data_IF_152166334107
#
_entry.id   IF_152166334107
#
_cell.length_a   1.000
_cell.length_b   1.000
_cell.length_c   1.000
_cell.angle_alpha   90.00
_cell.angle_beta   90.00
_cell.angle_gamma   90.00
#
_symmetry.space_group_name_H-M   'P 1'
#
loop_
_entity.id
_entity.type
_entity.pdbx_description
1 polymer ?
#
# COMPACT_ATOMS: atom_id res chain seq x y z
N UNK A 1 10.45 -14.84 13.54
CA UNK A 1 10.91 -13.70 14.00
C UNK A 1 9.09 -13.23 15.00
N UNK A 2 9.12 -12.08 15.73
CA UNK A 2 8.48 -11.65 16.68
C UNK A 2 7.77 -10.94 15.57
N UNK A 3 8.09 -10.47 14.53
CA UNK A 3 6.93 -9.59 13.74
C UNK A 3 5.76 -11.23 12.92
N UNK A 4 6.25 -12.08 13.13
CA UNK A 4 5.44 -13.31 12.74
C UNK A 4 4.95 -13.88 13.31
N UNK A 5 5.00 -13.65 14.67
CA UNK A 5 4.42 -14.52 15.80
C UNK A 5 3.06 -13.22 16.14
N UNK A 6 3.69 -12.05 16.06
CA UNK A 6 2.97 -10.75 16.09
C UNK A 6 1.43 -11.05 15.24
N UNK A 7 1.86 -10.74 13.81
CA UNK A 7 0.68 -11.69 12.60
C UNK A 7 0.50 -12.84 12.78
N UNK A 8 0.44 -13.92 13.11
CA UNK A 8 -0.05 -15.13 13.76
C UNK A 8 -1.18 -15.06 14.80
N UNK A 9 -0.88 -14.24 15.84
CA UNK A 9 -1.67 -13.63 16.68
C UNK A 9 -2.66 -12.53 16.33
N UNK A 10 -2.43 -11.66 15.39
CA UNK A 10 -3.21 -11.05 14.91
C UNK A 10 -4.54 -11.82 14.15
N UNK A 11 -4.11 -12.28 12.94
CA UNK A 11 -5.22 -13.70 12.14
C UNK A 11 -5.93 -14.28 13.30
N UNK A 12 -5.26 -14.67 14.33
CA UNK A 12 -6.51 -15.40 15.55
C UNK A 12 -7.44 -14.10 16.05
N UNK A 13 -6.94 -13.16 16.58
CA UNK A 13 -7.55 -11.71 16.67
C UNK A 13 -8.92 -11.47 15.78
N UNK A 14 -8.35 -11.40 14.12
CA UNK A 14 -9.54 -11.40 13.27
C UNK A 14 -10.97 -11.57 13.93
N UNK A 15 -11.20 -12.36 14.28
CA UNK A 15 -12.74 -13.23 14.11
C UNK A 15 -13.72 -12.45 15.46
N UNK A 16 -12.53 -12.56 16.68
CA UNK A 16 -13.15 -11.99 17.89
C UNK A 16 -13.02 -10.34 17.86
N UNK A 17 -12.29 -9.65 16.85
CA UNK A 17 -12.37 -8.26 16.78
C UNK A 17 -13.68 -7.95 16.14
N UNK A 18 -13.99 -8.68 14.79
CA UNK A 18 -14.68 -8.55 13.94
C UNK A 18 -16.41 -8.45 14.68
N UNK A 19 -16.61 -9.13 15.50
CA UNK A 19 -17.87 -9.35 16.36
C UNK A 19 -18.20 -8.96 16.90
N UNK A 20 -17.27 -7.55 17.48
CA UNK A 20 -17.53 -6.63 18.15
C UNK A 20 -17.82 -5.06 17.62
N UNK A 21 -19.11 -4.57 17.69
CA UNK A 21 -19.09 -3.22 16.99
C UNK A 21 -19.05 -1.88 17.86
N UNK A 22 -18.06 -1.66 18.24
CA UNK A 22 -17.94 -0.75 19.19
C UNK A 22 -16.41 0.13 18.77
N UNK A 23 -16.26 1.55 18.78
CA UNK A 23 -15.74 2.77 18.73
C UNK A 23 -13.92 2.14 18.97
N UNK A 24 -13.46 0.94 19.98
CA UNK A 24 -12.40 0.78 20.33
C UNK A 24 -12.47 -0.83 19.43
N UNK A 25 -13.18 -1.55 19.41
CA UNK A 25 -13.12 -2.59 18.49
C UNK A 25 -12.48 -2.27 16.76
N UNK A 26 -13.09 -0.82 16.17
CA UNK A 26 -12.68 -0.16 15.26
C UNK A 26 -11.40 0.08 15.03
N UNK A 27 -11.12 0.93 16.33
CA UNK A 27 -9.51 1.35 16.36
C UNK A 27 -8.91 0.08 15.99
N UNK A 28 -9.23 -1.07 16.91
CA UNK A 28 -8.03 -1.93 17.25
C UNK A 28 -8.15 -2.91 16.28
N UNK A 29 -9.03 -3.04 15.25
CA UNK A 29 -9.31 -3.66 13.95
C UNK A 29 -8.32 -2.90 13.00
N UNK A 30 -8.70 -1.50 12.85
CA UNK A 30 -7.65 -0.81 11.89
C UNK A 30 -6.30 -1.24 12.16
N UNK A 31 -5.75 -1.02 13.46
CA UNK A 31 -4.58 -1.35 13.68
C UNK A 31 -4.15 -2.65 13.72
N UNK A 32 -4.80 -3.62 13.88
CA UNK A 32 -4.85 -5.07 13.42
C UNK A 32 -4.26 -4.96 11.45
N UNK A 33 -5.36 -4.45 11.08
CA UNK A 33 -4.98 -4.45 9.59
C UNK A 33 -3.51 -3.83 9.19
N UNK A 34 -3.59 -2.89 9.30
CA UNK A 34 -2.02 -2.28 9.51
C UNK A 34 -0.74 -2.71 9.65
N UNK A 35 -0.90 -3.43 10.83
CA UNK A 35 0.11 -4.68 11.48
C UNK A 35 0.12 -5.58 10.31
N UNK A 36 -0.60 -6.28 9.83
CA UNK A 36 -1.06 -7.22 9.06
C UNK A 36 0.00 -6.33 7.85
N UNK A 37 -0.68 -5.61 7.50
CA UNK A 37 -0.01 -5.17 6.26
C UNK A 37 1.61 -4.87 6.44
N UNK A 38 1.57 -4.11 7.17
CA UNK A 38 3.10 -3.60 7.67
C UNK A 38 3.65 -5.07 7.65
N UNK A 39 3.48 -5.40 8.08
CA UNK A 39 4.42 -7.27 7.66
C UNK A 39 4.42 -7.65 6.47
N UNK A 40 3.21 -7.64 5.70
CA UNK A 40 3.29 -8.11 4.07
C UNK A 40 4.22 -7.64 3.72
N UNK A 41 4.25 -5.79 3.55
CA UNK A 41 5.02 -5.02 3.10
C UNK A 41 6.71 -5.79 3.74
N UNK A 42 6.83 -5.24 4.71
CA UNK A 42 8.24 -5.69 5.35
C UNK A 42 8.82 -7.03 4.48
N UNK A 43 7.86 -8.21 4.53
CA UNK A 43 8.56 -9.92 4.27
C UNK A 43 8.66 -9.32 3.26
N UNK A 44 8.15 -8.37 2.17
CA UNK A 44 8.55 -8.04 0.50
C UNK A 44 9.48 -6.98 0.24
N UNK A 45 9.90 -6.40 1.05
CA UNK A 45 11.21 -5.32 0.77
C UNK A 45 12.24 -6.06 1.53
N UNK A 46 12.32 -6.66 2.33
CA UNK A 46 13.43 -7.63 2.72
C UNK A 46 13.57 -8.74 2.02
N UNK A 47 13.05 -9.05 0.79
CA UNK A 47 13.45 -9.67 -0.14
C UNK A 47 13.17 -11.71 0.27
N UNK A 48 12.34 -11.51 1.42
CA UNK A 48 11.76 -12.51 1.95
C UNK A 48 10.67 -13.62 0.95
N UNK A 49 10.05 -12.64 0.38
CA UNK A 49 8.68 -13.21 -0.39
C UNK A 49 8.48 -12.43 -1.55
N UNK A 50 9.20 -12.68 -2.95
CA UNK A 50 8.97 -11.62 -3.71
C UNK A 50 8.62 -12.48 -5.11
N UNK A 51 9.57 -12.13 -6.18
CA UNK A 51 9.08 -13.41 -7.08
C UNK A 51 10.04 -14.36 -7.83
N UNK A 52 9.84 -15.09 -8.94
CA UNK A 52 10.97 -15.65 -9.44
C UNK A 52 11.70 -14.71 -10.34
N UNK A 53 11.38 -13.29 -10.84
CA UNK A 53 12.14 -13.14 -11.75
C UNK A 53 13.35 -11.52 -11.15
N UNK A 54 14.48 -12.36 -10.74
CA UNK A 54 15.52 -11.27 -9.95
C UNK A 54 16.70 -10.63 -10.83
N UNK A 55 16.54 -10.56 -12.33
CA UNK A 55 17.06 -9.83 -13.22
C UNK A 55 16.46 -8.48 -13.77
N UNK A 56 17.53 -7.61 -14.23
CA UNK A 56 17.28 -6.47 -14.73
C UNK A 56 16.14 -7.09 -16.03
N UNK A 57 15.49 -5.85 -16.40
CA UNK A 57 14.93 -6.31 -18.29
C UNK A 57 16.14 -5.61 -18.85
N UNK A 58 16.04 -7.04 -19.95
CA UNK A 58 16.73 -6.76 -21.78
C UNK A 58 16.21 -5.84 -22.26
N UNK A 59 17.04 -5.11 -22.89
CA UNK A 59 16.30 -4.26 -24.03
C UNK A 59 15.87 -4.32 -25.14
N UNK A 60 15.43 -5.42 -25.42
CA UNK A 60 14.40 -5.88 -26.20
C UNK A 60 13.05 -6.52 -26.11
N UNK A 61 12.65 -6.70 -25.20
CA UNK A 61 11.06 -7.02 -24.48
C UNK A 61 10.07 -5.94 -25.05
N UNK A 62 9.38 -6.53 -25.38
CA UNK A 62 7.93 -6.34 -26.13
C UNK A 62 7.29 -5.18 -24.55
N UNK A 63 5.96 -4.49 -24.74
CA UNK A 63 5.20 -3.85 -23.46
C UNK A 63 4.54 -5.28 -23.02
N UNK A 64 4.10 -6.47 -23.68
CA UNK A 64 3.42 -7.15 -22.47
C UNK A 64 4.76 -8.32 -21.99
N UNK A 65 5.96 -8.63 -22.46
CA UNK A 65 6.53 -9.04 -22.05
C UNK A 65 7.34 -8.12 -20.73
N UNK A 66 7.54 -7.01 -20.93
CA UNK A 66 8.21 -6.37 -19.96
C UNK A 66 7.04 -6.37 -18.75
N UNK A 67 5.58 -6.35 -18.72
CA UNK A 67 4.28 -6.38 -17.59
C UNK A 67 4.59 -7.66 -17.40
N UNK A 68 4.39 -9.02 -17.75
CA UNK A 68 4.77 -9.91 -17.41
C UNK A 68 6.00 -10.23 -16.66
N UNK A 69 7.25 -9.74 -16.70
CA UNK A 69 8.71 -9.66 -16.12
C UNK A 69 8.37 -8.85 -15.25
N UNK A 70 7.78 -7.85 -14.89
CA UNK A 70 7.39 -6.75 -14.26
C UNK A 70 7.13 -7.63 -12.93
N UNK A 71 5.35 -7.89 -13.35
CA UNK A 71 4.45 -8.74 -12.48
C UNK A 71 5.46 -10.00 -11.60
N UNK A 72 5.79 -10.71 -12.67
CA UNK A 72 7.23 -12.10 -12.16
C UNK A 72 7.94 -11.54 -10.94
N UNK A 73 8.16 -10.01 -10.62
CA UNK A 73 9.51 -9.80 -9.50
C UNK A 73 8.54 -9.56 -7.86
N UNK A 74 7.50 -9.66 -8.37
CA UNK A 74 6.50 -9.77 -7.12
C UNK A 74 5.38 -10.34 -7.15
N UNK A 75 4.89 -11.45 -7.64
CA UNK A 75 4.16 -12.61 -7.63
C UNK A 75 3.76 -13.35 -6.56
N UNK A 76 4.94 -13.72 -6.09
CA UNK A 76 4.61 -14.31 -4.66
C UNK A 76 4.40 -14.01 -3.60
N UNK A 77 4.66 -12.32 -3.79
CA UNK A 77 4.05 -11.09 -2.36
C UNK A 77 2.75 -11.24 -2.83
N UNK A 78 2.35 -10.96 -4.21
CA UNK A 78 0.83 -11.03 -4.41
C UNK A 78 -0.29 -11.74 -4.56
N UNK A 79 0.54 -13.27 -4.16
CA UNK A 79 -0.45 -14.32 -3.77
C UNK A 79 -0.18 -14.58 -2.65
N UNK A 80 0.91 -13.87 -1.75
CA UNK A 80 0.46 -13.97 -0.36
C UNK A 80 -0.42 -13.18 0.75
N UNK A 81 -0.43 -11.69 -0.48
CA UNK A 81 -1.45 -10.75 -0.17
C UNK A 81 -2.97 -11.10 -0.67
N UNK A 82 -3.04 -11.59 -1.88
CA UNK A 82 -4.69 -12.38 -2.11
C UNK A 82 -4.58 -13.49 -1.34
N UNK A 83 -3.93 -13.95 -0.77
CA UNK A 83 -4.52 -15.38 0.40
C UNK A 83 -4.67 -14.80 1.35
N UNK A 84 -4.12 -13.56 2.34
CA UNK A 84 -3.51 -13.12 4.02
C UNK A 84 -5.66 -11.95 3.52
N UNK A 85 -5.42 -11.45 2.55
CA UNK A 85 -6.90 -10.72 2.46
C UNK A 85 -8.19 -11.31 2.82
N UNK A 86 -8.26 -12.74 1.62
CA UNK A 86 -9.26 -13.70 1.23
C UNK A 86 -9.51 -14.44 2.33
N UNK A 87 -8.36 -14.93 3.29
CA UNK A 87 -8.42 -15.26 4.62
C UNK A 87 -8.96 -14.44 5.81
N UNK A 88 -8.95 -13.41 5.78
CA UNK A 88 -9.29 -12.50 6.42
C UNK A 88 -10.55 -11.94 5.81
N UNK A 89 -11.13 -11.28 4.99
CA UNK A 89 -12.32 -11.58 4.28
C UNK A 89 -13.64 -12.95 4.51
N UNK A 90 -12.81 -14.27 4.99
CA UNK A 90 -13.69 -15.47 5.22
C UNK A 90 -13.68 -15.27 6.67
N UNK A 91 -13.09 -14.94 7.50
CA UNK A 91 -12.81 -14.78 8.92
C UNK A 91 -13.82 -14.05 9.37
N UNK A 92 -14.03 -12.67 8.86
CA UNK A 92 -14.41 -11.52 9.08
C UNK A 92 -16.26 -11.62 8.20
N UNK A 93 -16.53 -12.29 7.73
CA UNK A 93 -17.68 -13.04 6.42
C UNK A 93 -19.27 -12.85 7.53
N UNK A 94 -19.99 -11.58 7.29
CA UNK A 94 -21.46 -11.54 7.64
C UNK A 94 -21.02 -11.17 9.25
N UNK A 95 -20.10 -10.55 9.56
CA UNK A 95 -19.60 -9.72 11.41
C UNK A 95 -19.87 -8.57 11.41
N UNK A 96 -20.12 -7.62 12.43
CA UNK A 96 -20.70 -6.49 12.42
C UNK A 96 -19.08 -5.76 11.70
N UNK A 97 -18.46 -6.02 12.33
CA UNK A 97 -16.97 -4.84 12.02
C UNK A 97 -16.41 -5.05 11.00
N UNK A 98 -16.38 -4.74 10.22
CA UNK A 98 -15.95 -5.22 8.77
C UNK A 98 -13.84 -4.17 8.47
N UNK A 99 -13.69 -3.82 9.70
CA UNK A 99 -12.67 -2.78 9.71
C UNK A 99 -11.54 -3.34 9.10
N UNK A 100 -11.14 -4.26 9.77
CA UNK A 100 -9.66 -4.96 9.16
C UNK A 100 -9.41 -5.50 7.77
N UNK A 101 -10.59 -5.74 7.19
CA UNK A 101 -11.02 -6.06 6.00
C UNK A 101 -11.03 -5.20 4.54
N UNK A 102 -11.61 -3.85 5.12
CA UNK A 102 -11.50 -2.75 4.59
C UNK A 102 -10.57 -1.68 4.63
N UNK A 103 -9.43 -1.94 6.09
CA UNK A 103 -8.26 -1.84 6.05
C UNK A 103 -7.42 -2.15 4.52
N UNK A 104 -7.28 -3.92 4.99
CA UNK A 104 -6.63 -4.56 3.55
C UNK A 104 -7.19 -4.13 2.72
N UNK A 105 -8.57 -3.97 1.93
CA UNK A 105 -9.05 -3.67 1.27
C UNK A 105 -8.17 -3.13 -0.11
N UNK A 106 -8.07 -1.64 0.94
CA UNK A 106 -8.11 0.11 0.53
C UNK A 106 -6.38 -0.02 0.23
N UNK A 107 -5.57 -0.42 1.32
CA UNK A 107 -3.70 -0.63 1.10
C UNK A 107 -3.58 -0.99 -0.23
N UNK A 108 -4.52 -2.32 -0.13
CA UNK A 108 -3.95 -3.66 -1.55
C UNK A 108 -4.49 -2.91 -2.77
N UNK A 109 -5.52 -1.90 -2.70
CA UNK A 109 -6.06 -1.77 -3.83
C UNK A 109 -5.38 -0.08 -4.52
N UNK A 110 -4.59 0.66 -3.28
CA UNK A 110 -3.70 1.71 -3.41
C UNK A 110 -2.10 1.19 -3.93
N UNK A 111 -1.99 0.41 -3.60
CA UNK A 111 -0.78 -0.11 -4.16
C UNK A 111 -0.79 -1.02 -5.33
N UNK A 112 -1.71 -1.52 -5.84
CA UNK A 112 -1.82 -1.75 -6.98
C UNK A 112 -1.68 -0.54 -8.26
N UNK A 113 -2.60 0.16 -7.60
CA UNK A 113 -2.50 1.47 -8.36
C UNK A 113 -1.23 2.34 -8.83
N UNK A 114 -0.41 2.72 -7.47
CA UNK A 114 0.55 2.70 -7.56
C UNK A 114 1.69 1.90 -8.45
N UNK A 115 1.47 0.62 -8.30
CA UNK A 115 2.77 -0.19 -9.28
C UNK A 115 2.39 0.00 -10.67
N UNK A 116 0.70 0.23 -10.98
CA UNK A 116 0.56 0.14 -12.61
C UNK A 116 0.82 1.76 -12.98
N UNK A 117 0.92 2.66 -12.14
CA UNK A 117 1.13 4.36 -12.16
C UNK A 117 2.72 4.22 -12.66
N UNK A 118 3.50 3.44 -11.94
CA UNK A 118 5.21 3.19 -11.70
C UNK A 118 5.02 2.56 -13.19
N UNK A 119 4.38 1.41 -13.43
CA UNK A 119 4.81 0.84 -14.80
C UNK A 119 4.59 1.38 -16.20
N UNK A 120 3.02 2.56 -16.10
CA UNK A 120 3.26 2.64 -16.95
C UNK A 120 3.76 4.24 -17.35
N UNK A 121 4.22 4.61 -16.20
CA UNK A 121 5.25 6.26 -16.35
C UNK A 121 4.64 6.87 -15.38
N UNK A 122 5.54 7.58 -14.65
CA UNK A 122 5.28 8.58 -13.83
C UNK A 122 6.68 9.70 -13.80
N UNK A 123 6.37 10.83 -13.32
CA UNK A 123 7.61 11.85 -13.34
C UNK A 123 8.39 11.55 -12.39
N UNK A 124 8.00 11.24 -11.53
CA UNK A 124 9.33 11.38 -9.94
C UNK A 124 8.81 9.96 -9.23
N UNK A 125 9.96 9.41 -9.74
CA UNK A 125 10.19 8.25 -9.17
C UNK A 125 11.52 8.05 -8.03
N UNK A 126 11.80 8.22 -6.57
CA UNK A 126 12.98 8.08 -6.14
C UNK A 126 13.41 6.65 -6.00
N UNK A 127 14.24 5.69 -6.61
CA UNK A 127 14.97 4.57 -6.94
C UNK A 127 15.81 4.28 -5.66
N UNK A 128 16.38 5.26 -5.39
CA UNK A 128 17.13 5.20 -3.86
C UNK A 128 16.55 4.52 -2.09
N UNK A 129 15.10 4.85 -2.66
CA UNK A 129 14.60 4.03 -1.50
C UNK A 129 14.47 2.60 -1.52
N UNK A 130 14.65 2.66 -3.00
CA UNK A 130 14.58 0.75 -3.17
C UNK A 130 15.85 0.40 -2.64
N UNK A 131 15.80 -0.86 -1.49
CA UNK A 131 17.01 -1.76 -1.25
C UNK A 131 17.62 -2.56 -2.18
N UNK A 132 19.31 -2.01 -1.52
CA UNK A 132 20.19 -2.61 -2.87
C UNK A 132 20.00 -4.15 -4.04
N UNK A 133 19.18 -5.19 -3.49
CA UNK A 133 19.04 -6.41 -3.68
C UNK A 133 17.59 -6.28 -4.59
N UNK A 134 16.74 -5.18 -4.55
CA UNK A 134 15.50 -5.30 -5.17
C UNK A 134 15.81 -4.17 -6.70
N UNK A 135 16.57 -3.32 -6.50
CA UNK A 135 17.22 -2.09 -7.60
C UNK A 135 16.81 -2.61 -9.22
N UNK A 136 17.25 -4.14 -9.17
CA UNK A 136 16.83 -4.47 -10.67
C UNK A 136 15.17 -4.43 -11.44
N UNK A 137 14.38 -3.81 -10.18
CA UNK A 137 13.15 -3.63 -10.30
C UNK A 137 13.23 -2.35 -11.51
N UNK A 138 13.62 -1.51 -11.13
CA UNK A 138 13.58 -0.18 -11.83
C UNK A 138 13.66 0.19 -13.35
N UNK A 139 14.51 -1.56 -13.41
CA UNK A 139 14.69 -1.45 -15.29
C UNK A 139 13.59 -2.23 -15.64
N UNK A 140 12.63 -2.04 -14.72
CA UNK A 140 11.37 -2.66 -15.32
C UNK A 140 9.87 -1.37 -15.46
N UNK A 141 10.15 0.08 -15.02
CA UNK A 141 9.87 1.17 -14.99
C UNK A 141 10.07 1.85 -15.92
N UNK A 142 9.26 3.12 -15.98
CA UNK A 142 8.89 4.32 -17.12
C UNK A 142 8.97 5.82 -16.60
N UNK A 143 10.30 6.20 -16.42
CA UNK A 143 10.21 7.08 -15.31
C UNK A 143 10.09 8.16 -16.59
N UNK A 144 10.15 9.74 -16.07
CA UNK A 144 10.12 10.61 -17.01
C UNK A 144 9.15 11.31 -17.42
N UNK A 145 8.02 10.88 -17.61
CA UNK A 145 6.68 11.29 -18.31
C UNK A 145 5.55 10.85 -17.55
N UNK A 146 4.71 11.48 -16.97
CA UNK A 146 3.34 11.19 -16.68
C UNK A 146 2.20 10.93 -17.61
N UNK A 147 1.77 9.32 -17.14
CA UNK A 147 0.79 8.48 -17.90
C UNK A 147 -0.60 9.41 -17.98
N UNK A 148 -1.39 9.09 -18.50
CA UNK A 148 -2.85 9.37 -18.21
C UNK A 148 -3.14 8.77 -16.99
N UNK A 149 -3.20 7.63 -16.79
CA UNK A 149 -3.52 6.75 -16.23
C UNK A 149 -3.23 7.27 -14.61
N UNK A 150 -2.23 8.08 -14.15
CA UNK A 150 -2.17 8.55 -13.18
C UNK A 150 -3.25 9.62 -12.87
N UNK A 151 -3.40 10.59 -13.53
CA UNK A 151 -4.59 11.24 -13.22
C UNK A 151 -5.88 10.69 -12.71
N UNK A 152 -5.76 9.81 -13.52
CA UNK A 152 -7.75 9.13 -13.56
C UNK A 152 -7.60 8.37 -12.49
N UNK A 153 -6.18 7.45 -11.84
CA UNK A 153 -6.02 7.45 -10.88
C UNK A 153 -6.55 7.91 -9.43
N UNK A 154 -5.66 9.44 -9.52
CA UNK A 154 -5.43 10.27 -8.49
C UNK A 154 -7.31 10.43 -7.96
N UNK A 155 -7.71 11.08 -9.68
CA UNK A 155 -9.25 11.46 -9.27
C UNK A 155 -10.25 10.47 -8.98
N UNK A 156 -10.19 8.87 -9.18
CA UNK A 156 -10.76 7.79 -8.53
C UNK A 156 -10.51 8.14 -7.59
N UNK A 157 -8.90 7.91 -6.88
CA UNK A 157 -8.82 7.84 -5.47
C UNK A 157 -9.44 9.28 -4.55
N UNK A 158 -9.30 10.55 -4.70
CA UNK A 158 -9.99 10.99 -4.32
C UNK A 158 -11.19 11.14 -4.21
N UNK A 159 -11.99 10.81 -5.35
CA UNK A 159 -13.55 10.73 -5.32
C UNK A 159 -14.14 9.74 -4.10
N UNK A 160 -13.15 8.58 -4.34
CA UNK A 160 -13.54 7.38 -3.12
C UNK A 160 -13.41 7.80 -1.93
N UNK A 161 -12.27 8.52 -1.50
CA UNK A 161 -11.82 9.29 -0.31
C UNK A 161 -12.98 10.15 0.43
N UNK A 162 -13.72 11.32 -1.00
CA UNK A 162 -15.01 12.10 -0.40
C UNK A 162 -15.89 11.33 -0.22
N UNK A 163 -16.37 10.06 -1.01
CA UNK A 163 -17.33 8.94 -0.70
C UNK A 163 -17.35 8.72 0.82
N UNK A 164 -16.04 8.17 0.85
CA UNK A 164 -15.91 7.29 2.54
C UNK A 164 -15.78 8.47 3.82
N UNK A 165 -15.75 10.20 3.33
CA UNK A 165 -15.69 10.81 4.26
C UNK A 165 -17.74 11.20 4.36
N UNK A 166 -18.33 11.50 2.89
CA UNK A 166 -19.62 11.74 3.28
C UNK A 166 -19.97 10.77 4.10
N UNK A 167 -20.06 9.30 3.99
CA UNK A 167 -20.59 8.25 4.53
C UNK A 167 -20.39 7.96 6.04
N UNK A 168 -18.72 8.68 6.49
CA UNK A 168 -18.80 8.47 7.75
C UNK A 168 -19.44 9.77 8.79
N UNK A 169 -19.98 10.86 8.08
CA UNK A 169 -21.08 11.74 8.25
C UNK A 169 -22.63 11.60 8.52
N UNK A 170 -22.71 10.67 7.68
CA UNK A 170 -24.00 10.54 7.69
C UNK A 170 -24.61 9.09 8.00
N UNK A 171 -23.43 8.64 8.49
CA UNK A 171 -23.53 7.21 10.08
C UNK A 171 -23.99 7.00 10.85
N UNK A 172 -25.15 6.62 11.56
CA UNK A 172 -26.14 6.75 12.68
C UNK A 172 -25.06 6.09 14.13
N UNK A 173 -24.28 4.89 13.74
CA UNK A 173 -23.52 4.65 14.54
C UNK A 173 -21.90 5.05 14.85
N UNK A 174 -21.95 5.28 15.87
CA UNK A 174 -20.59 5.92 15.95
C UNK A 174 -19.03 5.26 15.43
N UNK A 175 -19.01 3.90 15.40
CA UNK A 175 -18.32 2.39 15.20
C UNK A 175 -18.36 2.45 13.63
N UNK A 176 -19.22 2.27 12.77
CA UNK A 176 -19.22 2.70 11.65
C UNK A 176 -18.92 3.83 11.31
N UNK A 177 -19.03 5.36 11.44
CA UNK A 177 -18.84 6.53 11.60
C UNK A 177 -17.39 6.49 11.69
N UNK A 178 -16.78 6.23 12.55
CA UNK A 178 -15.06 5.81 12.82
C UNK A 178 -14.68 4.92 11.81
N UNK A 179 -15.14 4.03 11.38
CA UNK A 179 -14.20 2.98 10.60
C UNK A 179 -14.52 3.74 9.24
N UNK A 180 -15.31 4.56 8.60
CA UNK A 180 -15.38 5.00 7.58
C UNK A 180 -14.44 6.04 7.56
N UNK A 181 -14.16 7.02 8.66
CA UNK A 181 -12.88 8.14 8.51
C UNK A 181 -11.82 7.52 8.64
N UNK A 182 -11.68 6.24 9.34
CA UNK A 182 -10.30 5.80 9.57
C UNK A 182 -10.20 5.36 8.06
N UNK A 183 -10.86 4.84 7.47
CA UNK A 183 -10.31 4.42 5.87
C UNK A 183 -10.45 5.60 4.65
N UNK A 184 -10.81 7.10 5.56
CA UNK A 184 -11.12 7.61 4.06
C UNK A 184 -9.67 8.39 4.69
N UNK A 185 -9.43 8.78 5.51
CA UNK A 185 -8.16 9.56 5.94
C UNK A 185 -7.18 8.59 5.39
N UNK A 186 -6.76 7.22 5.32
CA UNK A 186 -5.94 5.80 4.89
C UNK A 186 -5.87 6.09 3.38
N UNK A 187 -7.35 6.08 2.77
CA UNK A 187 -7.35 6.79 1.29
C UNK A 187 -6.95 7.71 0.89
N UNK A 188 -7.13 9.13 1.57
CA UNK A 188 -6.43 10.41 1.43
C UNK A 188 -4.52 10.66 1.26
N UNK A 189 -4.49 9.30 2.49
CA UNK A 189 -2.38 9.20 2.56
C UNK A 189 -2.16 8.74 0.83
N UNK A 190 -3.05 7.85 0.42
CA UNK A 190 -2.54 7.09 -0.79
C UNK A 190 -3.17 8.37 -2.01
N UNK A 191 -4.16 9.21 -2.21
CA UNK A 191 -4.02 10.56 -2.98
C UNK A 191 -2.52 11.38 -2.93
N UNK A 192 -2.51 11.95 -1.51
CA UNK A 192 -0.96 12.17 -1.41
C UNK A 192 0.03 11.47 -2.17
N UNK A 193 0.10 10.08 -2.13
CA UNK A 193 1.22 9.41 -2.63
C UNK A 193 1.60 9.64 -3.93
N UNK A 194 0.01 9.38 -4.79
CA UNK A 194 -0.05 10.01 -6.26
C UNK A 194 0.51 11.44 -6.90
N UNK A 195 -0.01 12.29 -5.70
CA UNK A 195 0.39 13.26 -6.02
C UNK A 195 1.65 13.85 -5.66
N UNK A 196 2.50 13.15 -4.90
CA UNK A 196 3.88 12.83 -5.18
C UNK A 196 4.81 12.49 -6.14
N UNK A 197 4.05 11.24 -7.09
CA UNK A 197 4.53 10.99 -8.02
C UNK A 197 4.59 11.79 -9.29
N UNK A 198 3.72 12.91 -8.99
CA UNK A 198 3.35 13.78 -10.39
C UNK A 198 4.18 15.14 -9.87
N UNK A 199 4.34 15.62 -8.98
CA UNK A 199 5.20 16.54 -8.22
C UNK A 199 6.40 16.39 -8.15
N UNK A 200 7.56 17.56 -8.21
CA UNK A 200 8.86 17.21 -8.34
C UNK A 200 9.15 17.46 -6.61
N UNK A 201 8.46 16.53 -5.85
CA UNK A 201 8.98 16.96 -4.61
C UNK A 201 10.40 16.75 -4.09
N UNK A 202 11.73 17.49 -4.21
CA UNK A 202 12.50 16.86 -4.14
C UNK A 202 12.88 17.19 -2.22
N UNK A 203 13.56 15.63 -2.18
CA UNK A 203 13.81 15.02 -0.72
C UNK A 203 14.36 15.61 0.30
N UNK A 204 15.32 16.57 -0.33
CA UNK A 204 15.84 17.71 0.73
C UNK A 204 14.64 18.68 1.22
N UNK A 205 13.47 19.06 0.62
CA UNK A 205 12.39 19.67 1.28
C UNK A 205 12.20 19.42 2.58
N UNK A 206 11.45 18.29 2.16
CA UNK A 206 10.80 17.54 3.72
C UNK A 206 11.66 17.19 4.33
N UNK A 207 12.82 16.94 4.57
CA UNK A 207 13.95 16.46 5.31
C UNK A 207 15.76 16.89 5.58
N UNK A 208 15.21 18.02 5.08
CA UNK A 208 16.37 19.31 4.81
C UNK A 208 16.69 20.09 6.53
N UNK A 209 15.42 19.83 7.26
CA UNK A 209 15.32 19.99 8.82
C UNK A 209 16.32 18.88 9.61
N UNK A 210 16.28 17.53 9.18
CA UNK A 210 16.41 16.44 9.65
C UNK A 210 18.04 15.96 9.35
N UNK A 211 18.34 16.89 8.58
CA UNK A 211 19.76 16.69 7.69
C UNK A 211 20.81 17.11 8.59
N UNK A 212 21.58 17.19 9.32
CA UNK A 212 22.58 17.67 10.05
C UNK A 212 23.58 17.58 8.88
N UNK A 213 24.10 18.65 8.26
CA UNK A 213 25.27 18.71 7.33
C UNK A 213 26.85 18.24 8.44
N UNK A 214 27.21 17.30 7.81
CA UNK A 214 28.48 16.62 8.48
C UNK A 214 29.57 16.95 7.23
N UNK A 215 29.45 17.77 6.75
CA UNK A 215 30.30 18.89 5.61
C UNK A 215 30.84 19.87 5.74
N UNK A 216 31.36 19.96 7.63
CA UNK A 216 32.37 20.70 7.77
C UNK A 216 33.28 20.34 9.01
N UNK A 217 34.17 19.47 8.44
CA UNK A 217 35.53 19.22 8.84
C UNK A 217 36.74 18.20 7.97
N UNK A 218 37.17 18.92 7.17
CA UNK A 218 38.28 18.20 6.28
C UNK A 218 38.59 19.46 5.66
#
# INVERSE_FOLDING_TARGET
>A
TLATVFVMSALVGVESNATLHTPLATITGFAIGLGIWGWLELSYLMGFITGPVKAPATATLSQWQRFRYALGTTIHHELLVVSVVGLVCVLGAGLPNPTIQNTLAVLWLMRWSTKLNLFLGVRHFNSEWLPAHMTYITSYLRPGKNSWFIFVSTLLAAYCTYILFFLGQVANEPATALSFFLIAWLAALAVLEHVFLMIPMGETVLWRWARTDTREAS
#
